data_IF_174637729850
#
_entry.id   IF_174637729850
#
_cell.length_a   1.000
_cell.length_b   1.000
_cell.length_c   1.000
_cell.angle_alpha   90.00
_cell.angle_beta   90.00
_cell.angle_gamma   90.00
#
_symmetry.space_group_name_H-M   'P 1'
#
loop_
_entity.id
_entity.type
_entity.pdbx_description
1 polymer ?
#
# COMPACT_ATOMS: atom_id res chain seq x y z
N UNK A 1 -14.62 5.22 0.41
CA UNK A 1 -13.84 4.79 -0.96
C UNK A 1 -13.25 3.17 -0.60
N UNK A 2 -12.44 3.28 0.71
CA UNK A 2 -11.51 2.15 1.24
C UNK A 2 -12.76 1.15 2.19
N UNK A 3 -13.80 2.03 2.47
CA UNK A 3 -14.87 1.34 3.13
C UNK A 3 -15.66 0.40 2.96
N UNK A 4 -15.77 0.87 1.34
CA UNK A 4 -16.83 -0.27 0.48
C UNK A 4 -15.99 -1.06 -0.22
N UNK A 5 -14.57 -1.03 0.43
CA UNK A 5 -13.93 -2.32 -0.18
C UNK A 5 -13.77 -3.78 0.70
N UNK A 6 -13.53 -2.71 1.81
CA UNK A 6 -13.81 -3.63 3.58
C UNK A 6 -14.85 -4.02 3.85
N UNK A 7 -16.18 -3.10 2.97
CA UNK A 7 -17.55 -3.92 3.48
C UNK A 7 -17.99 -5.23 2.81
N UNK A 8 -17.13 -5.12 1.55
CA UNK A 8 -17.48 -6.33 0.27
C UNK A 8 -17.12 -7.64 1.05
N UNK A 9 -15.70 -7.83 2.23
CA UNK A 9 -14.83 -8.50 2.09
C UNK A 9 -15.75 -10.00 2.94
N UNK A 10 -15.62 -10.88 2.17
CA UNK A 10 -15.87 -12.26 3.49
C UNK A 10 -15.22 -12.56 4.41
N UNK A 11 -14.20 -11.62 5.19
CA UNK A 11 -13.49 -11.63 6.22
C UNK A 11 -13.17 -10.46 6.84
N UNK A 12 -14.13 -9.42 6.60
CA UNK A 12 -14.05 -8.09 7.28
C UNK A 12 -13.95 -8.27 8.99
N UNK A 13 -14.60 -9.21 9.36
CA UNK A 13 -14.80 -9.35 10.98
C UNK A 13 -13.79 -9.77 11.44
N UNK A 14 -12.69 -10.58 10.57
CA UNK A 14 -11.06 -10.97 11.14
C UNK A 14 -10.22 -10.07 11.13
N UNK A 15 -10.36 -8.97 10.38
CA UNK A 15 -9.50 -7.20 10.44
C UNK A 15 -9.88 -6.01 10.55
N UNK A 16 -11.49 -5.88 10.77
CA UNK A 16 -11.94 -4.84 11.05
C UNK A 16 -12.76 -4.75 12.06
N UNK A 17 -13.35 -3.89 13.10
CA UNK A 17 -14.15 -4.05 14.13
C UNK A 17 -15.05 -3.39 13.50
N UNK A 18 -16.39 -3.25 14.21
CA UNK A 18 -17.48 -2.55 13.63
C UNK A 18 -17.55 -1.01 13.24
N UNK A 19 -16.44 -0.19 13.56
CA UNK A 19 -16.26 0.95 13.46
C UNK A 19 -15.22 1.19 11.89
N UNK A 20 -14.77 -0.02 11.81
CA UNK A 20 -14.14 -0.24 10.69
C UNK A 20 -12.62 0.67 11.02
N UNK A 21 -11.73 0.16 12.13
CA UNK A 21 -10.67 0.37 12.29
C UNK A 21 -9.75 -1.14 12.48
N UNK A 22 -8.75 -1.18 11.73
CA UNK A 22 -7.91 -1.74 11.60
C UNK A 22 -7.33 -2.68 12.80
N UNK A 23 -7.08 -4.25 12.96
CA UNK A 23 -6.80 -4.85 13.79
C UNK A 23 -5.37 -5.34 13.05
N UNK A 24 -4.09 -4.79 13.66
CA UNK A 24 -3.16 -4.94 13.60
C UNK A 24 -2.29 -6.22 14.52
N UNK A 25 -2.00 -7.11 13.95
CA UNK A 25 -1.62 -8.72 14.43
C UNK A 25 -0.21 -8.36 14.76
N UNK A 26 0.38 -7.42 16.44
CA UNK A 26 1.77 -7.61 16.06
C UNK A 26 2.33 -8.65 17.00
N UNK A 27 3.30 -9.15 16.73
CA UNK A 27 4.03 -10.54 17.56
C UNK A 27 4.44 -9.82 18.63
N UNK A 28 4.06 -9.77 19.98
CA UNK A 28 4.98 -9.60 21.35
C UNK A 28 6.08 -10.16 21.50
N UNK A 29 6.96 -9.71 21.72
CA UNK A 29 8.71 -10.46 21.62
C UNK A 29 8.78 -10.69 23.11
N UNK A 30 8.06 -10.62 23.69
CA UNK A 30 7.96 -10.39 25.41
C UNK A 30 7.52 -12.32 25.71
N UNK A 31 7.01 -12.73 25.02
CA UNK A 31 6.27 -13.84 25.33
C UNK A 31 5.79 -15.25 24.39
N UNK A 32 6.07 -14.74 23.03
CA UNK A 32 5.53 -16.06 21.68
C UNK A 32 3.89 -15.72 21.66
N UNK A 33 3.06 -15.01 22.40
CA UNK A 33 1.69 -15.09 22.61
C UNK A 33 1.40 -14.04 21.60
N UNK A 34 0.64 -14.16 20.46
CA UNK A 34 0.06 -13.27 19.39
C UNK A 34 -0.86 -12.95 20.29
N UNK A 35 -0.91 -10.93 20.01
CA UNK A 35 -1.86 -10.46 20.41
C UNK A 35 -2.49 -9.03 19.52
N UNK A 36 -3.49 -9.14 18.91
CA UNK A 36 -4.36 -8.33 18.12
C UNK A 36 -4.48 -6.72 19.11
N UNK A 37 -3.74 -5.77 18.41
CA UNK A 37 -3.56 -4.36 18.47
C UNK A 37 -4.59 -3.79 17.25
N UNK A 38 -5.50 -2.66 18.23
CA UNK A 38 -6.27 -2.02 17.02
C UNK A 38 -5.59 -0.74 17.05
N UNK A 39 -5.22 -0.26 15.97
CA UNK A 39 -4.73 0.39 14.80
C UNK A 39 -5.75 1.36 14.84
N UNK A 40 -6.15 2.53 14.78
CA UNK A 40 -6.56 3.71 14.97
C UNK A 40 -6.13 4.60 13.93
N UNK A 41 -6.03 4.95 12.83
CA UNK A 41 -5.91 6.26 11.79
C UNK A 41 -4.24 5.06 11.15
N UNK A 42 -4.77 4.24 10.10
CA UNK A 42 -3.24 4.46 9.91
C UNK A 42 -2.87 4.80 8.66
N UNK A 43 -1.71 5.76 8.87
CA UNK A 43 -1.27 6.68 7.74
C UNK A 43 -0.65 6.14 6.59
N UNK A 44 -0.81 6.16 5.41
CA UNK A 44 -0.58 5.80 3.89
C UNK A 44 1.19 6.51 3.92
N UNK A 45 2.06 5.38 4.15
CA UNK A 45 3.33 5.24 3.89
C UNK A 45 3.56 6.12 2.44
N UNK A 46 4.38 7.21 2.36
CA UNK A 46 4.82 7.98 0.86
C UNK A 46 6.45 7.00 0.64
N UNK A 47 5.95 6.21 -0.54
CA UNK A 47 7.41 5.94 -1.31
C UNK A 47 8.20 6.61 -1.65
N UNK A 48 8.42 7.85 -1.19
CA UNK A 48 9.46 8.54 -1.67
C UNK A 48 10.17 8.76 -0.52
N UNK A 49 9.62 8.38 0.89
CA UNK A 49 10.03 7.54 2.19
C UNK A 49 11.20 6.63 2.51
N UNK A 50 10.65 5.10 1.56
CA UNK A 50 11.50 4.15 1.29
C UNK A 50 12.57 4.35 0.18
N UNK A 51 11.90 4.78 -0.75
CA UNK A 51 12.93 4.45 -2.27
C UNK A 51 14.05 5.69 -2.35
N UNK A 52 15.76 4.87 -1.55
CA UNK A 52 16.55 5.81 -1.32
C UNK A 52 17.37 6.50 -2.80
N UNK A 53 17.77 7.23 -2.81
CA UNK A 53 18.22 7.58 -3.84
C UNK A 53 19.95 7.57 -4.00
N UNK A 54 20.17 7.54 -4.77
CA UNK A 54 22.03 7.22 -4.93
C UNK A 54 22.28 8.15 -5.68
N UNK A 55 23.61 8.62 -5.34
CA UNK A 55 24.32 9.88 -6.35
C UNK A 55 24.33 9.26 -7.66
N UNK A 56 23.95 9.80 -8.76
CA UNK A 56 23.73 9.48 -10.11
C UNK A 56 22.55 9.27 -10.70
N UNK A 57 21.75 8.75 -10.39
CA UNK A 57 20.22 8.78 -10.32
C UNK A 57 19.79 9.91 -10.88
N UNK A 58 19.15 9.69 -12.08
CA UNK A 58 17.96 10.12 -13.21
C UNK A 58 16.83 10.35 -11.85
N UNK A 59 16.38 12.17 -11.60
CA UNK A 59 15.71 12.32 -10.86
C UNK A 59 14.26 12.35 -11.54
N UNK A 60 13.68 12.32 -12.77
CA UNK A 60 13.27 11.85 -13.48
C UNK A 60 12.39 10.37 -13.41
N UNK A 61 13.64 9.88 -14.28
CA UNK A 61 13.24 8.41 -13.77
C UNK A 61 13.02 7.32 -12.78
N UNK A 62 13.49 8.34 -11.78
CA UNK A 62 12.78 8.01 -9.71
C UNK A 62 11.64 8.61 -9.47
N UNK A 63 11.24 10.10 -10.09
CA UNK A 63 9.54 10.48 -10.22
C UNK A 63 8.43 9.40 -10.90
N UNK A 64 9.43 8.98 -12.15
CA UNK A 64 8.37 7.93 -12.93
C UNK A 64 7.96 6.13 -12.03
N UNK A 65 9.54 6.20 -11.59
CA UNK A 65 9.41 4.78 -10.85
C UNK A 65 8.35 5.41 -9.27
N UNK A 66 8.72 5.74 -9.18
CA UNK A 66 7.51 6.26 -7.92
C UNK A 66 5.78 6.22 -8.01
N UNK A 67 5.77 7.27 -9.16
CA UNK A 67 4.20 7.22 -9.52
C UNK A 67 4.15 5.81 -10.28
N UNK A 68 4.58 5.23 -10.87
CA UNK A 68 4.65 3.43 -11.35
C UNK A 68 4.15 2.96 -9.76
N UNK A 69 4.50 2.99 -8.79
CA UNK A 69 4.24 2.35 -7.63
C UNK A 69 3.23 2.80 -7.53
N UNK A 70 3.02 4.06 -6.79
CA UNK A 70 1.77 4.68 -5.89
C UNK A 70 0.57 4.32 -7.17
N UNK A 71 0.40 4.12 -8.24
CA UNK A 71 -0.72 3.48 -8.79
C UNK A 71 -0.45 1.50 -8.62
N UNK A 72 0.42 1.12 -8.88
CA UNK A 72 0.35 0.03 -8.51
C UNK A 72 -0.16 -0.64 -7.32
N UNK A 73 -0.20 0.20 -6.23
CA UNK A 73 -0.49 0.13 -5.00
C UNK A 73 -1.90 -0.01 -4.34
N UNK A 74 -2.54 1.20 -5.18
CA UNK A 74 -3.71 1.23 -4.65
C UNK A 74 -4.75 0.20 -4.59
N UNK A 75 -5.66 0.45 -3.74
CA UNK A 75 -5.56 -0.95 -2.26
C UNK A 75 -7.06 -1.11 -3.55
N UNK A 76 -7.99 -0.22 -3.78
CA UNK A 76 -9.10 0.08 -4.98
C UNK A 76 -8.45 -0.88 -6.05
N UNK A 77 -9.30 -1.99 -6.23
CA UNK A 77 -9.02 -2.62 -7.67
C UNK A 77 -9.29 -2.15 -9.25
N UNK A 78 -10.38 -1.54 -9.00
CA UNK A 78 -11.01 -0.71 -10.44
C UNK A 78 -10.05 0.47 -10.61
N UNK A 79 -9.20 0.85 -9.71
CA UNK A 79 -8.59 2.17 -9.68
C UNK A 79 -7.21 1.75 -9.90
N UNK A 80 -7.02 0.42 -9.72
CA UNK A 80 -5.59 0.32 -9.99
C UNK A 80 -4.95 0.01 -11.18
N UNK A 81 -3.61 0.32 -11.30
CA UNK A 81 -2.86 0.14 -12.74
C UNK A 81 -3.27 -1.26 -13.37
N UNK A 82 -3.70 -1.04 -14.53
CA UNK A 82 -3.88 -2.22 -15.36
C UNK A 82 -2.32 -2.99 -15.82
N UNK A 83 -2.03 -3.92 -16.39
CA UNK A 83 -1.18 -4.83 -17.04
C UNK A 83 -0.61 -3.20 -18.10
N UNK A 84 -1.77 -3.85 -18.97
CA UNK A 84 -1.92 -2.68 -20.13
C UNK A 84 -1.26 -1.25 -19.65
N UNK A 85 -1.40 -0.67 -19.20
CA UNK A 85 -0.90 0.55 -18.57
C UNK A 85 -0.02 0.80 -18.08
N UNK A 86 0.52 -0.42 -17.20
CA UNK A 86 1.86 -0.59 -16.76
C UNK A 86 3.17 -0.55 -17.46
N UNK A 87 3.09 -1.76 -18.61
CA UNK A 87 3.62 -2.00 -19.84
C UNK A 87 3.96 -0.83 -20.60
N UNK A 88 2.61 0.19 -20.59
CA UNK A 88 3.23 1.80 -21.06
C UNK A 88 3.53 2.79 -20.29
N UNK A 89 3.97 2.48 -18.89
CA UNK A 89 4.33 3.39 -18.05
C UNK A 89 5.99 4.05 -18.72
N UNK A 90 6.38 5.58 -18.37
CA UNK A 90 7.42 6.17 -18.97
C UNK A 90 8.63 5.56 -18.22
N UNK A 91 8.13 4.61 -16.91
CA UNK A 91 9.07 4.22 -16.09
C UNK A 91 9.56 2.86 -17.05
N UNK A 92 8.99 2.25 -17.47
CA UNK A 92 8.98 1.23 -18.50
C UNK A 92 9.56 1.28 -19.78
N UNK A 93 9.04 2.27 -20.73
CA UNK A 93 9.66 2.25 -21.89
C UNK A 93 10.68 3.67 -22.12
N UNK A 94 11.02 3.88 -21.11
CA UNK A 94 11.92 5.07 -21.05
C UNK A 94 11.88 6.20 -21.95
N UNK A 95 11.30 6.74 -21.61
CA UNK A 95 9.91 8.01 -22.46
C UNK A 95 10.07 9.09 -21.38
#
# INVERSE_FOLDING_TARGET
>A
MLVLLVQQGLFIDQHFDQDLNFYATEENTVGGKMMKRTIVNVKPKDFGSVIQCYPGENPKMLAYFRDLLDKMFILDPEKRLTVSHALAHPFITGK
#
